data_IF_376490045714
#
_entry.id   IF_376490045714
#
_cell.length_a   1.000
_cell.length_b   1.000
_cell.length_c   1.000
_cell.angle_alpha   90.00
_cell.angle_beta   90.00
_cell.angle_gamma   90.00
#
_symmetry.space_group_name_H-M   'P 1'
#
loop_
_entity.id
_entity.type
_entity.pdbx_description
1 polymer ?
#
# COMPACT_ATOMS: atom_id res chain seq x y z
N UNK A 1 15.49 -45.51 -2.61
CA UNK A 1 14.76 -44.71 -1.50
C UNK A 1 13.69 -44.24 -1.60
N UNK A 2 12.88 -44.21 -0.43
CA UNK A 2 11.68 -42.95 -0.24
C UNK A 2 11.78 -41.54 0.06
N UNK A 3 11.78 -40.64 -0.46
CA UNK A 3 11.69 -39.31 -0.28
C UNK A 3 11.17 -39.42 1.40
N UNK A 4 12.15 -38.15 1.83
CA UNK A 4 11.56 -37.42 3.46
C UNK A 4 10.24 -37.04 3.33
N UNK A 5 9.50 -37.22 4.00
CA UNK A 5 8.14 -36.21 3.74
C UNK A 5 7.91 -35.14 4.54
N UNK A 6 9.13 -34.98 5.70
CA UNK A 6 8.88 -33.88 6.83
C UNK A 6 10.19 -33.13 6.42
N UNK A 7 10.75 -33.09 5.02
CA UNK A 7 11.56 -32.24 4.60
C UNK A 7 11.22 -31.40 3.11
N UNK A 8 11.43 -29.92 3.50
CA UNK A 8 10.64 -29.16 2.41
C UNK A 8 11.76 -30.23 0.87
N UNK A 9 11.57 -29.60 0.05
CA UNK A 9 11.95 -30.09 -1.45
C UNK A 9 12.61 -28.60 -1.65
N UNK A 10 13.62 -28.37 -2.78
CA UNK A 10 14.25 -27.86 -2.95
C UNK A 10 13.83 -26.20 -3.17
N UNK A 11 13.35 -26.43 -4.34
CA UNK A 11 12.11 -25.24 -4.99
C UNK A 11 11.24 -24.54 -3.51
N UNK A 12 10.65 -25.36 -2.66
CA UNK A 12 10.32 -25.08 -1.68
C UNK A 12 11.25 -24.34 -0.62
N UNK A 13 12.39 -24.63 -0.56
CA UNK A 13 13.41 -24.36 0.26
C UNK A 13 13.59 -22.69 -0.14
N UNK A 14 13.79 -22.73 -1.92
CA UNK A 14 14.38 -21.50 -2.79
C UNK A 14 13.04 -20.61 -2.57
N UNK A 15 11.84 -21.03 -2.13
CA UNK A 15 10.87 -19.72 -2.25
C UNK A 15 10.80 -19.25 -0.11
N UNK A 16 11.60 -19.91 0.51
CA UNK A 16 11.33 -20.25 2.00
C UNK A 16 12.68 -19.06 2.22
N UNK A 17 13.87 -18.67 1.21
CA UNK A 17 15.22 -18.26 1.82
C UNK A 17 15.10 -17.04 2.23
N UNK A 18 14.05 -16.18 1.67
CA UNK A 18 13.66 -14.74 2.79
C UNK A 18 12.67 -15.20 3.85
N UNK A 19 12.49 -15.95 4.42
CA UNK A 19 11.85 -16.12 5.99
C UNK A 19 12.07 -16.03 6.78
N UNK A 20 11.82 -14.94 7.77
CA UNK A 20 12.67 -15.07 8.95
C UNK A 20 13.06 -16.23 9.67
N UNK A 21 14.39 -15.84 10.29
CA UNK A 21 14.93 -17.34 11.28
C UNK A 21 16.11 -16.26 11.74
N UNK A 22 15.93 -16.92 13.11
CA UNK A 22 16.67 -16.36 14.28
C UNK A 22 18.19 -16.82 14.08
N UNK A 23 19.21 -15.33 14.13
CA UNK A 23 20.25 -15.65 13.97
C UNK A 23 20.99 -16.46 15.41
N UNK A 24 21.63 -17.02 15.46
CA UNK A 24 22.48 -17.60 16.68
C UNK A 24 23.44 -17.01 17.03
N UNK A 25 23.98 -16.09 16.34
CA UNK A 25 25.28 -14.92 15.89
C UNK A 25 24.87 -13.67 15.59
N UNK A 26 25.78 -12.64 15.51
CA UNK A 26 26.09 -11.37 15.35
C UNK A 26 26.08 -11.75 13.80
N UNK A 27 25.22 -10.58 12.76
CA UNK A 27 25.75 -10.51 11.37
C UNK A 27 26.88 -9.75 11.69
N UNK A 28 27.51 -10.17 10.39
CA UNK A 28 28.90 -8.92 9.79
C UNK A 28 28.62 -9.04 8.84
N UNK A 29 28.80 -7.15 8.31
CA UNK A 29 28.57 -7.18 7.38
C UNK A 29 29.42 -5.46 7.38
N UNK A 30 30.52 -5.18 6.40
CA UNK A 30 31.32 -4.08 6.05
C UNK A 30 30.83 -3.21 5.99
N UNK A 31 31.22 -1.67 6.35
CA UNK A 31 30.16 -0.15 6.42
C UNK A 31 30.10 -0.21 4.62
N UNK A 32 31.90 -0.41 3.68
CA UNK A 32 31.14 -0.28 2.05
C UNK A 32 29.96 -0.95 1.37
N UNK A 33 29.59 -2.20 2.28
CA UNK A 33 28.58 -2.75 1.50
C UNK A 33 27.25 -2.49 2.39
N UNK A 34 27.35 -1.86 3.61
CA UNK A 34 25.70 -1.43 3.71
C UNK A 34 25.64 -0.24 3.12
N UNK A 35 26.92 0.67 2.77
CA UNK A 35 26.44 2.22 2.12
C UNK A 35 25.61 1.56 0.64
N UNK A 36 26.35 0.67 -0.34
CA UNK A 36 25.67 0.36 -1.39
C UNK A 36 24.32 -0.45 -1.00
N UNK A 37 23.75 -1.17 -0.29
CA UNK A 37 22.71 -1.76 -0.11
C UNK A 37 21.22 -0.70 0.33
N UNK A 38 21.75 0.25 0.96
CA UNK A 38 21.09 1.36 1.83
C UNK A 38 20.43 1.97 0.78
N UNK A 39 21.16 2.46 -0.61
CA UNK A 39 20.41 2.63 -1.80
C UNK A 39 19.58 1.76 -2.73
N UNK A 40 19.56 0.73 -2.34
CA UNK A 40 18.33 -0.11 -3.13
C UNK A 40 16.94 -0.36 -2.31
N UNK A 41 17.07 -0.24 -1.21
CA UNK A 41 15.87 0.26 0.35
C UNK A 41 15.25 0.99 0.05
N UNK A 42 15.98 2.21 -0.05
CA UNK A 42 15.49 3.92 0.28
C UNK A 42 14.11 4.13 -0.51
N UNK A 43 12.92 4.49 0.33
CA UNK A 43 11.76 4.74 0.25
C UNK A 43 11.59 6.52 0.34
N UNK A 44 12.77 7.03 0.70
CA UNK A 44 12.47 8.63 0.76
C UNK A 44 13.28 9.44 -0.23
N UNK A 45 12.51 10.55 -0.62
CA UNK A 45 14.06 11.40 -1.00
C UNK A 45 15.29 11.39 -0.31
N UNK A 46 16.52 11.22 -1.45
CA UNK A 46 17.42 11.60 -1.01
C UNK A 46 18.15 12.58 -0.39
N UNK A 47 18.87 13.25 0.56
CA UNK A 47 19.51 14.43 1.35
C UNK A 47 20.32 14.73 0.24
N UNK A 48 20.84 13.84 -0.23
CA UNK A 48 22.19 14.19 -1.63
C UNK A 48 21.42 14.19 -2.94
N UNK A 49 20.02 14.47 -2.95
CA UNK A 49 20.04 14.29 -4.17
C UNK A 49 19.74 15.89 -5.01
N UNK A 50 20.25 16.63 -5.65
CA UNK A 50 20.53 17.62 -6.28
C UNK A 50 19.53 17.85 -7.20
N UNK A 51 18.90 16.85 -7.69
CA UNK A 51 17.98 16.68 -8.86
C UNK A 51 16.47 17.68 -8.52
N UNK A 52 15.72 18.24 -8.99
CA UNK A 52 14.79 18.90 -8.20
C UNK A 52 13.49 18.07 -8.88
N UNK A 53 13.87 17.61 -9.89
CA UNK A 53 12.72 16.03 -10.68
C UNK A 53 12.29 15.06 -9.65
N UNK A 54 13.25 14.38 -9.09
CA UNK A 54 13.17 13.49 -8.06
C UNK A 54 12.74 13.67 -6.78
N UNK A 55 13.70 14.91 -6.34
CA UNK A 55 13.18 15.68 -5.06
C UNK A 55 12.07 16.23 -4.94
N UNK A 56 11.60 17.20 -5.51
CA UNK A 56 10.39 17.63 -5.36
C UNK A 56 9.06 16.85 -6.57
N UNK A 57 8.51 15.54 -6.29
CA UNK A 57 7.30 14.88 -6.32
C UNK A 57 6.37 15.31 -5.44
N UNK A 58 5.67 16.33 -5.60
CA UNK A 58 4.07 16.20 -4.62
C UNK A 58 3.89 15.04 -4.54
N UNK A 59 4.13 14.86 -2.92
CA UNK A 59 3.01 13.96 -2.51
C UNK A 59 1.37 13.88 -3.38
N UNK A 60 0.99 13.32 -4.16
CA UNK A 60 -0.29 13.57 -4.77
C UNK A 60 -1.44 13.84 -3.08
N UNK A 61 -1.40 14.91 -2.74
CA UNK A 61 -2.28 15.49 -1.85
C UNK A 61 -3.51 14.87 -2.45
N UNK A 62 -4.90 14.10 -1.56
CA UNK A 62 -6.27 13.89 -1.34
C UNK A 62 -6.49 13.19 -2.57
N UNK A 63 -6.88 11.89 -2.64
CA UNK A 63 -8.14 11.89 -3.47
C UNK A 63 -9.07 12.43 -2.84
N UNK A 64 -10.45 13.03 -3.91
CA UNK A 64 -11.23 13.43 -3.22
C UNK A 64 -12.00 12.61 -2.23
N UNK A 65 -12.28 13.65 -1.38
CA UNK A 65 -13.30 13.26 -0.14
C UNK A 65 -14.47 13.02 0.00
N UNK A 66 -15.04 12.05 -1.37
CA UNK A 66 -16.43 12.13 -1.77
C UNK A 66 -17.40 10.74 -1.95
N UNK A 67 -15.73 9.75 -1.07
CA UNK A 67 -16.85 8.15 -0.63
C UNK A 67 -17.07 7.90 0.42
N UNK A 68 -17.05 8.78 1.49
CA UNK A 68 -17.65 8.49 2.51
C UNK A 68 -19.21 8.05 2.41
N UNK A 69 -19.88 7.11 2.61
CA UNK A 69 -21.28 6.54 2.50
C UNK A 69 -22.32 7.12 1.98
N UNK A 70 -22.40 6.72 0.89
CA UNK A 70 -23.68 5.95 0.04
C UNK A 70 -23.66 4.49 0.76
N UNK A 71 -24.67 4.81 2.18
CA UNK A 71 -25.30 3.25 2.48
C UNK A 71 -26.62 4.02 2.16
N UNK A 72 -27.15 3.09 0.72
CA UNK A 72 -28.55 3.39 0.09
C UNK A 72 -29.76 2.78 1.24
N UNK A 73 -29.49 4.20 2.42
CA UNK A 73 -31.04 3.74 2.59
C UNK A 73 -32.76 3.82 2.00
N UNK A 74 -32.60 2.52 1.81
CA UNK A 74 -33.76 2.10 1.20
C UNK A 74 -34.73 2.84 1.79
N UNK A 75 -35.61 3.85 1.29
CA UNK A 75 -36.74 4.63 2.10
C UNK A 75 -37.78 4.10 1.18
N UNK A 76 -38.79 3.29 1.63
CA UNK A 76 -40.20 3.23 1.36
C UNK A 76 -40.92 4.18 0.42
N UNK A 77 -41.15 3.67 -0.38
CA UNK A 77 -42.12 4.72 -1.26
C UNK A 77 -43.78 4.69 -0.32
N UNK A 78 -43.96 5.76 -0.01
CA UNK A 78 -45.35 6.25 0.27
C UNK A 78 -46.08 7.35 -0.44
N UNK A 79 -46.72 6.61 -1.15
CA UNK A 79 -47.70 7.05 -2.32
C UNK A 79 -48.26 8.65 -1.80
N UNK A 80 -48.49 9.51 -2.74
CA UNK A 80 -49.26 10.65 -2.39
C UNK A 80 -48.70 11.55 -2.15
N UNK A 81 -48.86 12.68 -2.18
CA UNK A 81 -49.58 13.49 -3.34
C UNK A 81 -49.25 14.61 -4.52
N UNK A 82 -50.03 14.39 -5.60
CA UNK A 82 -49.30 15.32 -6.30
C UNK A 82 -50.19 16.79 -6.23
N UNK A 83 -49.61 18.14 -5.43
CA UNK A 83 -50.30 19.57 -6.27
C UNK A 83 -49.08 20.35 -6.59
N UNK A 84 -49.73 20.60 -7.85
CA UNK A 84 -49.11 21.59 -8.88
C UNK A 84 -49.43 22.97 -7.66
N UNK A 85 -47.89 23.73 -7.68
CA UNK A 85 -47.80 25.06 -7.56
C UNK A 85 -48.16 25.90 -8.53
N UNK A 86 -49.35 26.78 -8.90
CA UNK A 86 -49.49 27.57 -9.87
C UNK A 86 -47.75 28.48 -9.41
N UNK A 87 -47.02 29.12 -10.30
CA UNK A 87 -46.61 30.26 -10.18
C UNK A 87 -47.19 31.19 -10.52
N UNK A 88 -47.32 32.80 -9.95
CA UNK A 88 -47.87 34.00 -10.09
C UNK A 88 -47.55 34.95 -8.71
N UNK A 89 -46.88 35.86 -8.91
CA UNK A 89 -46.85 37.33 -8.59
C UNK A 89 -45.52 38.14 -8.81
N UNK A 90 -45.71 38.93 -8.97
CA UNK A 90 -44.90 40.12 -9.67
C UNK A 90 -44.64 41.27 -8.26
#
# INVERSE_FOLDING_TARGET
MAPVLSKDAPDIESILALNPRTQTHAALRSTSAKKIDKKHWKRNPDKNCFVPEVCRRPVPEELPHESRHQVIHHKHRKQGEFRFISANET
#
